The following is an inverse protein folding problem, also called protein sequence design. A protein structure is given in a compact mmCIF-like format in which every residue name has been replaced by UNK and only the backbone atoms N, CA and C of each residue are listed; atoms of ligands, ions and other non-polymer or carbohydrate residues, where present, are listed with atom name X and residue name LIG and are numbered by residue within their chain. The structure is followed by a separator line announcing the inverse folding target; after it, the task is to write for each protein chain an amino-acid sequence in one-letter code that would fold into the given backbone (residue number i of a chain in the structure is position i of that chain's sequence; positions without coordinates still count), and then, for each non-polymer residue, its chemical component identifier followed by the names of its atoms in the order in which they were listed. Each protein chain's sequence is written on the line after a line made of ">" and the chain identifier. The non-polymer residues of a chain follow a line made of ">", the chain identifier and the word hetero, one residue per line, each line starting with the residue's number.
data_IF_126254559022
#
_entry.id   IF_126254559022
#
_cell.length_a   1.000
_cell.length_b   1.000
_cell.length_c   1.000
_cell.angle_alpha   90.00
_cell.angle_beta   90.00
_cell.angle_gamma   90.00
#
_symmetry.space_group_name_H-M   'P 1'
#
loop_
_entity.id
_entity.type
_entity.pdbx_description
1 polymer ?
#
# COMPACT_ATOMS: atom_id res chain seq x y z
N UNK A 1 66.43 -0.13 -9.12
CA UNK A 1 65.30 -0.93 -9.24
C UNK A 1 65.02 -0.75 -7.50
N UNK A 2 64.16 0.64 -7.28
CA UNK A 2 63.53 0.86 -6.01
C UNK A 2 62.84 2.47 -5.68
N UNK A 3 62.49 2.95 -7.10
CA UNK A 3 61.92 4.16 -7.23
C UNK A 3 60.23 4.15 -7.78
N UNK A 4 59.89 2.70 -8.60
CA UNK A 4 58.69 2.48 -9.18
C UNK A 4 57.72 2.22 -8.65
N UNK A 5 58.11 1.72 -7.54
CA UNK A 5 56.88 0.75 -6.48
C UNK A 5 56.28 1.81 -5.43
N UNK A 6 56.63 2.66 -5.52
CA UNK A 6 56.01 4.07 -4.54
C UNK A 6 54.61 5.21 -5.38
N UNK A 7 55.04 4.95 -6.77
CA UNK A 7 53.75 5.85 -7.26
C UNK A 7 52.58 4.78 -7.32
N UNK A 8 52.88 3.71 -7.23
CA UNK A 8 50.70 2.89 -7.71
C UNK A 8 50.36 2.72 -6.30
N UNK A 9 51.14 3.47 -5.09
CA UNK A 9 50.27 3.20 -3.76
C UNK A 9 49.65 4.52 -3.62
N UNK A 10 49.77 5.55 -4.29
CA UNK A 10 49.29 6.76 -4.04
C UNK A 10 47.90 6.97 -5.55
N UNK A 11 47.88 6.02 -6.37
CA UNK A 11 47.06 5.98 -7.16
C UNK A 11 45.64 5.38 -6.94
N UNK A 12 45.73 4.33 -5.72
CA UNK A 12 44.79 3.55 -5.83
C UNK A 12 43.60 4.38 -4.32
N UNK A 13 44.16 5.46 -3.89
CA UNK A 13 43.67 6.17 -2.48
C UNK A 13 42.08 7.32 -3.13
N UNK A 14 42.53 7.66 -4.21
CA UNK A 14 41.49 8.35 -4.55
C UNK A 14 40.04 7.65 -5.26
N UNK A 15 39.66 6.75 -5.56
CA UNK A 15 38.47 6.03 -6.19
C UNK A 15 37.66 5.13 -4.89
N UNK A 16 38.06 5.78 -3.92
CA UNK A 16 36.47 6.01 -2.62
C UNK A 16 35.94 7.16 -2.43
N UNK A 17 35.45 8.11 -3.48
CA UNK A 17 34.34 8.64 -3.36
C UNK A 17 33.40 7.96 -3.02
N UNK A 18 32.58 7.88 -1.86
CA UNK A 18 31.48 7.36 -1.33
C UNK A 18 30.43 8.03 -2.10
N UNK A 19 29.79 7.45 -3.11
CA UNK A 19 28.67 7.56 -3.52
C UNK A 19 27.60 8.46 -2.46
N UNK A 20 26.77 9.66 -2.61
CA UNK A 20 26.51 10.06 -1.43
C UNK A 20 24.97 9.55 -2.19
N UNK A 21 24.62 8.27 -1.55
CA UNK A 21 23.23 7.65 -1.65
C UNK A 21 21.92 8.87 -1.59
N UNK A 22 21.35 8.53 -2.61
CA UNK A 22 19.82 9.56 -3.29
C UNK A 22 19.09 9.37 -2.27
N UNK A 23 18.61 9.76 -1.72
CA UNK A 23 17.28 9.92 -0.91
C UNK A 23 16.21 9.85 -1.69
N UNK A 24 15.45 9.03 -1.98
CA UNK A 24 14.36 9.76 -2.88
C UNK A 24 13.36 10.19 -1.69
N UNK A 25 12.75 11.05 -2.71
CA UNK A 25 11.05 11.45 -1.80
C UNK A 25 10.07 11.02 -1.98
N UNK A 26 9.70 9.98 -2.03
CA UNK A 26 8.11 9.46 -2.23
C UNK A 26 6.94 9.77 -1.45
N UNK A 27 5.83 10.28 -2.55
CA UNK A 27 4.41 10.48 -2.07
C UNK A 27 3.32 9.42 -2.06
N UNK A 28 3.62 8.83 -0.97
CA UNK A 28 2.07 7.99 -0.99
C UNK A 28 0.84 8.54 -1.19
N UNK A 29 -0.02 7.95 -1.62
CA UNK A 29 -1.49 8.09 -1.89
C UNK A 29 -2.16 8.18 -0.50
N UNK A 30 -1.76 7.17 0.39
CA UNK A 30 -2.33 6.92 1.66
C UNK A 30 -1.27 5.87 2.77
N UNK A 31 -1.89 5.81 3.66
CA UNK A 31 -0.89 5.47 5.04
C UNK A 31 -0.11 3.84 4.76
N UNK A 32 -0.88 2.96 3.86
CA UNK A 32 -0.83 1.95 4.24
C UNK A 32 0.39 1.88 3.06
N UNK A 33 0.09 2.08 1.78
CA UNK A 33 1.10 2.63 0.36
C UNK A 33 2.44 3.20 1.33
N UNK A 34 2.26 4.05 2.27
CA UNK A 34 3.22 4.95 2.70
C UNK A 34 4.26 3.86 3.57
N UNK A 35 3.64 3.12 4.43
CA UNK A 35 4.41 1.87 5.63
C UNK A 35 4.83 1.06 3.90
N UNK A 36 4.47 0.64 3.37
CA UNK A 36 4.90 -0.53 2.36
C UNK A 36 6.49 0.02 1.34
N UNK A 37 5.94 1.21 1.15
CA UNK A 37 7.35 2.30 0.75
C UNK A 37 8.29 2.41 1.34
N UNK A 38 7.93 2.82 2.69
CA UNK A 38 9.01 2.96 3.20
C UNK A 38 9.85 1.68 4.02
N UNK A 39 9.18 0.23 3.86
CA UNK A 39 9.89 -0.74 4.51
C UNK A 39 10.73 -0.98 3.14
N UNK A 40 10.11 -1.03 1.88
CA UNK A 40 10.57 -1.20 0.76
C UNK A 40 12.12 -0.47 0.29
N UNK A 41 11.98 0.95 0.85
CA UNK A 41 12.91 1.34 0.44
C UNK A 41 14.10 2.14 1.52
N UNK A 42 13.12 1.65 2.86
CA UNK A 42 14.66 1.42 3.66
C UNK A 42 15.09 3.27 4.03
N UNK A 43 16.27 3.68 4.30
CA UNK A 43 17.05 4.78 4.48
C UNK A 43 17.70 5.42 3.17
N UNK A 44 17.05 4.85 1.82
CA UNK A 44 17.27 5.47 0.82
C UNK A 44 15.78 6.00 -0.07
N UNK A 45 14.81 6.28 1.15
CA UNK A 45 13.79 6.87 0.58
C UNK A 45 13.24 8.01 1.78
N UNK A 46 12.75 8.81 1.49
CA UNK A 46 11.81 10.21 2.31
C UNK A 46 10.56 9.54 1.88
N UNK A 47 9.62 9.11 3.15
CA UNK A 47 7.98 8.87 2.57
C UNK A 47 7.29 9.61 3.05
N UNK A 48 6.24 10.81 2.44
CA UNK A 48 5.36 11.89 3.00
C UNK A 48 3.89 10.80 2.35
N UNK A 49 2.51 11.04 3.02
CA UNK A 49 1.62 10.41 3.12
C UNK A 49 0.07 11.99 2.54
N UNK A 50 -0.06 11.56 1.40
CA UNK A 50 -1.62 12.56 1.91
C UNK A 50 -2.68 11.58 2.80
N UNK A 51 -3.01 10.89 2.75
CA UNK A 51 -4.17 10.27 3.58
C UNK A 51 -3.24 9.75 4.61
N UNK A 52 -3.27 10.61 5.81
CA UNK A 52 -2.71 9.95 7.04
C UNK A 52 -3.41 9.48 7.70
N UNK A 53 -2.83 8.62 8.88
CA UNK A 53 -3.63 7.25 9.65
C UNK A 53 -5.09 7.86 9.90
N UNK A 54 -6.11 7.03 10.24
CA UNK A 54 -7.14 6.98 10.39
C UNK A 54 -8.21 7.67 9.50
N UNK A 55 -7.40 8.38 8.21
CA UNK A 55 -8.18 8.94 7.23
C UNK A 55 -8.69 7.96 6.13
N UNK A 56 -9.80 8.52 5.48
CA UNK A 56 -10.47 8.09 4.42
C UNK A 56 -9.97 8.59 3.09
N UNK A 57 -9.19 7.25 2.40
CA UNK A 57 -8.76 7.51 1.25
C UNK A 57 -9.88 7.70 -0.24
N UNK A 58 -11.26 7.37 -0.04
CA UNK A 58 -12.34 7.83 -0.76
C UNK A 58 -12.91 9.14 -1.07
N UNK A 59 -12.74 9.63 0.28
CA UNK A 59 -13.24 11.03 0.43
C UNK A 59 -12.04 12.09 0.30
N UNK A 60 -10.84 12.06 0.64
CA UNK A 60 -10.21 12.58 0.72
C UNK A 60 -10.43 14.05 -0.64
N UNK A 61 -9.80 15.23 -0.25
CA UNK A 61 -10.18 16.73 -0.74
C UNK A 61 -8.76 17.24 -0.46
N UNK A 62 -7.66 17.33 -1.99
CA UNK A 62 -6.41 17.94 -1.40
C UNK A 62 -6.19 18.96 -1.16
N UNK A 63 -5.77 19.44 -1.07
CA UNK A 63 -5.06 20.97 -0.74
C UNK A 63 -4.18 21.50 -1.71
N UNK A 64 -3.55 22.52 -1.47
CA UNK A 64 -2.69 23.79 -2.45
C UNK A 64 -1.13 22.57 -1.91
N UNK A 65 -1.25 22.50 -0.68
CA UNK A 65 0.15 21.89 0.21
C UNK A 65 0.52 20.28 -0.36
N UNK A 66 -0.64 19.86 -0.79
CA UNK A 66 -0.24 18.72 -1.33
C UNK A 66 0.26 18.93 -2.86
N UNK A 67 -0.02 19.22 -3.42
CA UNK A 67 0.06 19.68 -5.08
C UNK A 67 1.33 20.20 -4.87
N UNK A 68 1.96 20.93 -3.99
CA UNK A 68 3.55 20.98 -3.72
C UNK A 68 4.03 20.30 -3.37
N UNK A 69 3.81 19.19 -2.19
CA UNK A 69 4.56 18.17 -1.81
C UNK A 69 4.74 17.08 -2.99
N UNK A 70 3.25 16.85 -4.27
CA UNK A 70 3.58 16.42 -5.52
C UNK A 70 4.50 16.68 -6.59
N UNK A 71 4.72 18.32 -6.74
CA UNK A 71 5.69 18.90 -7.65
C UNK A 71 6.73 18.60 -7.01
N UNK A 72 7.28 18.18 -6.26
CA UNK A 72 8.65 17.55 -5.38
C UNK A 72 9.34 16.20 -5.60
N UNK A 73 8.07 15.01 -5.25
CA UNK A 73 8.32 14.01 -5.70
C UNK A 73 9.09 13.53 -6.84
N UNK A 74 10.43 12.40 -6.44
CA UNK A 74 10.59 11.82 -7.49
C UNK A 74 9.53 10.42 -7.79
N UNK A 75 9.15 9.97 -6.89
CA UNK A 75 7.88 9.01 -6.90
C UNK A 75 6.87 9.13 -6.33
N UNK A 76 5.61 8.96 -6.82
CA UNK A 76 4.28 8.92 -6.23
C UNK A 76 3.56 7.38 -6.14
N UNK A 77 3.02 7.03 -5.44
CA UNK A 77 2.55 5.62 -5.03
C UNK A 77 1.14 5.75 -4.76
N UNK A 78 0.80 5.05 -5.76
CA UNK A 78 -0.82 5.00 -5.81
C UNK A 78 -1.29 3.51 -5.55
N UNK A 79 -2.69 3.47 -4.98
CA UNK A 79 -3.16 1.67 -5.23
C UNK A 79 -3.52 1.72 -6.32
N UNK A 80 -4.28 3.19 -7.08
CA UNK A 80 -5.28 2.37 -8.17
C UNK A 80 -6.45 1.96 -7.95
N UNK A 81 -7.19 0.89 -8.73
CA UNK A 81 -8.42 0.08 -9.05
C UNK A 81 -9.71 1.27 -8.58
N UNK A 82 -9.38 2.68 -8.49
CA UNK A 82 -10.35 3.67 -8.59
C UNK A 82 -11.09 4.15 -7.02
N UNK A 83 -9.77 3.47 -6.17
CA UNK A 83 -9.87 4.53 -4.85
C UNK A 83 -9.41 5.96 -5.25
N UNK A 84 -8.71 6.27 -5.33
CA UNK A 84 -8.30 7.53 -5.65
C UNK A 84 -8.48 8.46 -6.46
N UNK A 85 -10.01 8.76 -6.41
CA UNK A 85 -10.78 9.56 -7.69
C UNK A 85 -10.37 10.83 -7.57
N UNK A 86 -9.53 11.72 -6.43
CA UNK A 86 -8.91 12.93 -6.54
C UNK A 86 -7.79 12.62 -7.28
N UNK A 87 -7.09 11.89 -7.21
CA UNK A 87 -5.59 11.98 -7.62
C UNK A 87 -5.35 12.52 -8.73
N UNK A 88 -5.58 11.71 -9.84
CA UNK A 88 -5.36 12.88 -11.57
C UNK A 88 -5.54 14.04 -11.65
N UNK A 89 -6.24 14.78 -10.76
CA UNK A 89 -6.62 16.46 -11.23
C UNK A 89 -5.62 16.89 -10.28
N UNK A 90 -5.23 15.70 -9.06
CA UNK A 90 -3.67 16.72 -8.36
C UNK A 90 -2.29 16.53 -9.45
N UNK A 91 -2.40 15.27 -9.73
CA UNK A 91 -0.77 15.41 -10.71
C UNK A 91 -1.18 16.13 -11.20
N UNK A 92 -1.99 16.16 -12.44
CA UNK A 92 -1.98 17.26 -13.00
C UNK A 92 -2.02 18.62 -12.76
N UNK A 93 -2.19 19.23 -12.06
CA UNK A 93 -2.58 20.26 -11.37
C UNK A 93 -1.04 20.74 -10.41
N UNK A 94 0.00 19.61 -9.68
CA UNK A 94 0.87 19.78 -9.14
C UNK A 94 2.31 19.74 -10.21
N UNK A 95 2.05 19.49 -11.36
CA UNK A 95 3.07 19.35 -12.68
C UNK A 95 3.87 18.29 -12.11
N UNK A 96 3.68 17.38 -11.51
CA UNK A 96 4.51 15.94 -11.18
C UNK A 96 5.28 15.87 -12.56
N UNK A 97 6.31 15.27 -12.75
CA UNK A 97 7.01 14.43 -13.62
C UNK A 97 7.90 13.17 -13.22
N UNK A 98 7.88 12.97 -11.91
CA UNK A 98 8.80 11.79 -11.43
C UNK A 98 7.64 10.59 -12.03
N UNK A 99 7.97 8.98 -11.02
CA UNK A 99 8.03 7.83 -11.55
C UNK A 99 6.23 7.60 -10.45
N UNK A 100 5.41 7.21 -11.75
CA UNK A 100 4.04 6.86 -11.05
C UNK A 100 3.92 5.28 -11.00
N UNK A 101 3.82 5.10 -9.87
CA UNK A 101 3.43 3.40 -8.82
C UNK A 101 2.21 3.55 -8.67
N UNK A 102 1.41 2.29 -9.78
CA UNK A 102 0.36 2.05 -9.37
C UNK A 102 0.66 0.93 -8.71
N UNK A 103 0.13 0.63 -7.28
CA UNK A 103 0.90 -0.38 -6.46
C UNK A 103 0.21 -1.73 -6.63
N UNK A 104 -1.28 -1.73 -7.11
CA UNK A 104 -2.28 -2.59 -7.43
C UNK A 104 -2.07 -3.55 -8.69
N UNK A 105 -1.25 -2.90 -9.83
CA UNK A 105 -0.74 -3.82 -10.82
C UNK A 105 -0.39 -5.26 -10.87
N UNK A 106 -1.17 -5.91 -11.08
CA UNK A 106 -1.14 -7.22 -11.63
C UNK A 106 -1.85 -8.39 -10.83
N UNK A 107 -2.92 -7.27 -10.11
CA UNK A 107 -3.93 -7.71 -9.06
C UNK A 107 -5.06 -8.51 -9.64
N UNK A 108 -5.26 -9.49 -9.09
CA UNK A 108 -6.61 -10.56 -9.86
C UNK A 108 -7.63 -9.95 -9.20
N UNK A 109 -8.35 -8.75 -9.60
CA UNK A 109 -9.46 -8.26 -9.09
C UNK A 109 -10.73 -8.86 -8.71
N UNK A 110 -11.25 -8.58 -7.84
CA UNK A 110 -13.42 -8.23 -7.51
C UNK A 110 -13.80 -7.09 -7.78
N UNK A 111 -15.34 -7.47 -8.19
CA UNK A 111 -15.97 -6.61 -7.89
C UNK A 111 -17.06 -6.03 -6.79
N UNK A 112 -17.42 -5.88 -6.36
CA UNK A 112 -18.81 -5.00 -5.38
C UNK A 112 -19.92 -3.98 -6.51
N UNK A 113 -21.42 -4.15 -5.41
CA UNK A 113 -21.93 -3.83 -5.93
C UNK A 113 -22.17 -2.48 -4.93
N UNK A 114 -21.99 -1.23 -6.04
CA UNK A 114 -22.15 0.04 -5.63
C UNK A 114 -23.19 0.86 -6.52
N UNK A 115 -24.21 0.94 -5.72
CA UNK A 115 -25.38 1.87 -5.91
C UNK A 115 -26.17 0.96 -7.12
N UNK A 116 -25.87 -0.50 -7.40
CA UNK A 116 -26.53 -1.16 -8.18
C UNK A 116 -25.70 -1.21 -9.47
N UNK A 117 -24.35 -0.36 -9.38
CA UNK A 117 -23.31 -0.95 -10.49
C UNK A 117 -22.04 -1.95 -10.25
N UNK A 118 -21.75 -2.59 -10.69
CA UNK A 118 -20.35 -3.47 -10.50
C UNK A 118 -19.62 -2.66 -10.72
N UNK A 119 -18.50 -2.22 -9.62
CA UNK A 119 -17.64 -2.18 -9.64
C UNK A 119 -16.33 -2.68 -9.27
N UNK A 120 -15.40 -2.35 -9.26
CA UNK A 120 -13.66 -2.89 -9.07
C UNK A 120 -13.81 -3.04 -7.21
N UNK A 121 -13.52 -3.93 -6.85
CA UNK A 121 -13.11 -3.92 -5.64
C UNK A 121 -11.65 -2.99 -5.05
N UNK A 122 -10.95 -1.52 -5.04
CA UNK A 122 -10.09 -1.22 -4.64
C UNK A 122 -9.39 -1.97 -3.63
N UNK A 123 -9.77 -3.00 -2.63
CA UNK A 123 -9.16 -3.10 -1.17
C UNK A 123 -8.53 -4.02 -1.04
N UNK A 124 -7.37 -4.30 -2.10
CA UNK A 124 -6.56 -5.01 -3.00
C UNK A 124 -5.61 -5.51 -1.68
N UNK A 125 -5.17 -4.39 -0.72
CA UNK A 125 -3.97 -4.18 0.18
C UNK A 125 -4.51 -5.27 1.06
N UNK A 126 -5.91 -5.56 1.85
CA UNK A 126 -5.63 -6.09 2.61
C UNK A 126 -5.69 -8.06 2.36
N UNK A 127 -5.18 -8.74 1.26
CA UNK A 127 -4.42 -9.65 1.01
C UNK A 127 -3.14 -9.58 1.30
N UNK A 128 -2.30 -10.04 2.25
CA UNK A 128 -1.01 -10.65 2.32
C UNK A 128 -0.24 -10.61 0.87
N UNK A 129 -0.53 -11.56 0.39
CA UNK A 129 -0.17 -11.99 -0.87
C UNK A 129 0.06 -10.91 -1.81
N UNK A 130 -1.14 -9.98 -2.18
CA UNK A 130 -1.79 -8.74 -2.40
C UNK A 130 -0.44 -7.59 -2.34
N UNK A 131 -0.08 -8.01 -0.68
CA UNK A 131 0.62 -6.49 -0.29
C UNK A 131 2.37 -7.25 -0.58
N UNK A 132 2.45 -8.15 -0.46
CA UNK A 132 3.81 -9.04 -1.58
C UNK A 132 3.89 -8.40 -3.03
N UNK A 133 2.78 -8.41 -3.72
CA UNK A 133 2.64 -8.10 -5.37
C UNK A 133 2.57 -6.39 -5.23
N UNK A 134 2.42 -5.45 -4.03
CA UNK A 134 2.36 -4.13 -3.88
C UNK A 134 3.73 -3.80 -3.90
N UNK A 135 4.46 -4.48 -2.81
CA UNK A 135 5.94 -4.43 -1.87
C UNK A 135 6.54 -4.67 -3.58
N UNK A 136 6.27 -5.65 -4.33
CA UNK A 136 7.55 -5.73 -5.56
C UNK A 136 7.15 -4.63 -6.41
N UNK A 137 5.95 -4.51 -6.59
CA UNK A 137 5.69 -3.25 -7.86
C UNK A 137 6.47 -1.36 -7.46
N UNK A 138 6.36 -1.44 -6.03
CA UNK A 138 7.12 -0.44 -5.26
C UNK A 138 8.31 -0.66 -5.68
N UNK A 139 9.38 -1.58 -5.28
CA UNK A 139 10.63 -1.71 -5.58
C UNK A 139 10.95 -1.28 -7.12
N UNK A 140 10.33 -2.34 -7.74
CA UNK A 140 10.51 -1.98 -9.36
C UNK A 140 10.42 -0.47 -9.96
N UNK A 141 9.38 0.42 -8.96
CA UNK A 141 9.61 1.82 -9.03
C UNK A 141 10.28 2.81 -8.75
N UNK A 142 10.47 2.65 -7.68
CA UNK A 142 12.02 3.19 -6.75
C UNK A 142 13.37 2.35 -6.87
N UNK A 143 13.53 1.42 -7.91
CA UNK A 143 14.56 1.24 -8.77
C UNK A 143 14.80 1.72 -9.93
N UNK A 144 13.50 1.85 -10.66
CA UNK A 144 13.60 2.74 -11.77
C UNK A 144 13.48 4.21 -11.71
N UNK A 145 13.81 4.85 -10.37
CA UNK A 145 14.25 6.35 -10.12
C UNK A 145 14.99 6.22 -9.54
N UNK A 146 15.87 5.29 -9.02
CA UNK A 146 17.29 5.17 -8.50
C UNK A 146 17.61 3.38 -8.86
N UNK A 147 18.62 3.67 -10.08
CA UNK A 147 19.16 2.66 -10.85
C UNK A 147 20.51 2.75 -9.71
N UNK A 148 20.76 3.78 -9.14
CA UNK A 148 22.39 3.32 -8.48
C UNK A 148 21.82 2.48 -6.95
N UNK A 149 21.12 3.14 -6.39
CA UNK A 149 20.88 1.88 -5.25
C UNK A 149 19.97 0.95 -5.13
N UNK A 150 19.75 0.21 -6.62
CA UNK A 150 19.16 -0.79 -6.67
C UNK A 150 19.98 -2.37 -5.95
N UNK A 151 20.78 -2.09 -5.38
CA UNK A 151 21.23 -3.37 -4.60
C UNK A 151 20.72 -2.53 -3.52
N UNK A 152 20.67 -2.20 -2.71
CA UNK A 152 19.92 -1.35 -1.42
C UNK A 152 18.41 -1.69 -1.59
N UNK A 153 18.37 -0.98 -2.45
CA UNK A 153 16.70 -1.47 -2.41
C UNK A 153 15.95 -2.92 -2.53
N UNK A 154 16.74 -3.38 -3.64
CA UNK A 154 16.37 -5.06 -4.31
C UNK A 154 16.54 -5.97 -2.66
N UNK A 155 17.78 -5.50 -1.92
CA UNK A 155 17.86 -6.24 -0.50
C UNK A 155 16.73 -5.98 0.66
N UNK A 156 16.02 -4.67 0.44
CA UNK A 156 15.38 -4.01 1.48
C UNK A 156 13.72 -5.04 1.24
N UNK A 157 13.65 -4.48 0.18
CA UNK A 157 12.59 -5.03 -1.00
C UNK A 157 12.29 -6.46 -0.60
N UNK A 158 12.93 -6.93 -1.05
CA UNK A 158 13.28 -8.59 -0.93
C UNK A 158 12.97 -8.84 0.59
N UNK A 159 13.28 -8.58 1.82
CA UNK A 159 13.29 -8.69 3.21
C UNK A 159 12.08 -8.48 3.55
N UNK A 160 11.14 -7.49 3.04
CA UNK A 160 10.03 -7.13 3.71
C UNK A 160 8.50 -7.64 2.73
N UNK A 161 9.07 -8.57 1.11
CA UNK A 161 8.41 -9.00 0.77
C UNK A 161 8.28 -10.42 1.13
N UNK A 162 9.65 -11.23 1.72
CA UNK A 162 9.55 -12.39 2.17
C UNK A 162 8.74 -12.47 3.70
N UNK A 163 8.27 -11.57 4.79
CA UNK A 163 7.94 -11.06 5.61
C UNK A 163 6.14 -10.86 5.40
N UNK A 164 5.96 -10.36 4.26
CA UNK A 164 4.56 -10.24 3.78
C UNK A 164 3.99 -12.02 2.67
N UNK A 165 5.01 -12.88 2.38
CA UNK A 165 4.64 -13.92 2.04
C UNK A 165 4.28 -14.74 3.13
N UNK A 166 5.22 -14.67 4.29
CA UNK A 166 5.36 -15.78 5.67
C UNK A 166 3.89 -15.44 6.52
N UNK A 167 3.68 -13.80 6.49
CA UNK A 167 2.46 -13.44 7.03
C UNK A 167 1.06 -14.03 6.45
N UNK A 168 1.20 -14.33 4.36
CA UNK A 168 0.14 -14.68 4.12
C UNK A 168 0.08 -16.46 4.15
N UNK A 169 0.73 -17.14 4.26
CA UNK A 169 1.61 -18.60 4.80
C UNK A 169 0.50 -18.33 6.64
N UNK A 170 0.93 -17.98 7.30
CA UNK A 170 0.40 -17.72 8.54
C UNK A 170 -1.39 -17.62 8.89
N UNK A 171 -1.64 -16.58 8.44
CA UNK A 171 -2.69 -15.95 8.09
C UNK A 171 -3.68 -17.28 7.21
N UNK A 172 -3.34 -18.07 6.63
CA UNK A 172 -3.97 -18.85 5.53
C UNK A 172 -4.26 -19.88 6.76
N UNK A 173 -3.38 -20.66 7.43
CA UNK A 173 -3.85 -21.37 9.19
C UNK A 173 -4.67 -20.69 9.53
N UNK A 174 -3.70 -19.77 9.88
CA UNK A 174 -5.50 -19.41 11.55
C UNK A 174 -6.63 -19.28 10.63
N UNK A 175 -7.20 -19.34 9.48
CA UNK A 175 -8.01 -19.01 8.74
C UNK A 175 -8.44 -20.45 8.63
N UNK A 176 -7.96 -21.04 7.97
CA UNK A 176 -8.14 -22.58 7.97
C UNK A 176 -8.47 -23.64 9.23
N UNK A 177 -7.99 -23.21 10.34
CA UNK A 177 -8.74 -23.69 11.66
C UNK A 177 -9.40 -23.17 12.19
N UNK A 178 -10.69 -21.94 11.50
CA UNK A 178 -11.93 -21.78 12.30
C UNK A 178 -13.07 -22.49 10.75
N UNK A 179 -14.01 -23.27 11.54
CA UNK A 179 -14.46 -23.90 11.08
C UNK A 179 -15.67 -23.13 9.89
N UNK A 180 -15.79 -23.09 8.79
CA UNK A 180 -16.76 -22.75 7.76
C UNK A 180 -17.55 -21.80 7.50
N UNK A 181 -18.78 -22.78 9.06
CA UNK A 181 -19.70 -21.66 8.93
C UNK A 181 -19.64 -20.73 10.48
N UNK A 182 -18.77 -20.35 10.90
CA UNK A 182 -18.38 -19.52 11.72
C UNK A 182 -17.16 -18.29 11.37
N UNK A 183 -16.82 -18.34 9.82
CA UNK A 183 -16.12 -17.66 8.86
C UNK A 183 -16.87 -16.41 8.74
N UNK A 184 -17.79 -15.60 9.63
CA UNK A 184 -18.28 -14.82 9.08
C UNK A 184 -17.85 -13.62 10.23
N UNK A 185 -17.68 -12.38 9.36
CA UNK A 185 -17.39 -11.04 9.74
C UNK A 185 -18.47 -9.71 9.20
N UNK A 186 -18.87 -9.18 10.49
CA UNK A 186 -19.69 -7.41 10.23
C UNK A 186 -18.58 -6.70 10.64
N UNK A 187 -18.58 -5.45 9.40
CA UNK A 187 -17.86 -4.08 9.13
C UNK A 187 -18.59 -3.17 9.11
N UNK A 188 -17.68 -1.66 9.14
CA UNK A 188 -18.41 -0.69 8.91
C UNK A 188 -18.87 -0.58 7.34
N UNK A 189 -17.93 -0.69 6.57
CA UNK A 189 -17.71 -0.94 5.15
C UNK A 189 -17.04 -2.35 4.49
N UNK A 190 -17.71 -2.60 3.19
CA UNK A 190 -17.47 -4.07 2.46
C UNK A 190 -15.60 -3.76 1.88
N UNK A 191 -14.73 -3.89 2.24
CA UNK A 191 -13.34 -3.65 2.10
C UNK A 191 -12.82 -5.00 2.67
N UNK A 192 -13.13 -6.47 2.96
CA UNK A 192 -12.70 -7.23 3.54
C UNK A 192 -12.59 -7.91 2.20
N UNK A 193 -12.65 -8.22 0.78
CA UNK A 193 -13.45 -8.86 -0.11
C UNK A 193 -12.07 -9.82 -0.51
N UNK A 194 -11.18 -9.11 -0.32
CA UNK A 194 -9.63 -9.63 -0.71
C UNK A 194 -8.71 -10.48 0.97
N UNK A 195 -9.46 -10.39 1.68
CA UNK A 195 -8.77 -10.44 3.29
C UNK A 195 -8.78 -12.15 3.30
N UNK A 196 -9.67 -12.88 3.17
CA UNK A 196 -9.60 -14.21 2.95
C UNK A 196 -10.20 -15.01 1.42
N UNK A 197 -9.57 -15.56 0.73
CA UNK A 197 -10.71 -16.15 -0.39
C UNK A 197 -11.35 -17.12 0.11
N UNK A 198 -11.60 -17.61 1.34
CA UNK A 198 -12.56 -18.30 1.72
C UNK A 198 -13.88 -17.40 2.39
N UNK A 199 -13.53 -16.38 2.85
CA UNK A 199 -14.79 -15.38 3.40
C UNK A 199 -16.00 -15.29 2.31
N UNK A 200 -17.18 -15.06 2.87
CA UNK A 200 -18.60 -14.99 2.29
C UNK A 200 -17.53 -13.40 1.47
N UNK A 201 -17.89 -13.11 -0.02
CA UNK A 201 -17.78 -12.00 -0.60
C UNK A 201 -18.92 -10.86 -0.21
N UNK A 202 -19.78 -11.33 0.73
CA UNK A 202 -21.18 -10.97 0.67
C UNK A 202 -21.56 -10.42 2.09
N UNK A 203 -20.31 -9.76 2.82
CA UNK A 203 -20.46 -9.60 4.06
C UNK A 203 -21.40 -8.66 4.53
N UNK A 204 -22.27 -9.17 5.73
CA UNK A 204 -23.37 -8.38 6.32
C UNK A 204 -22.72 -6.86 6.13
N UNK A 205 -23.20 -5.59 5.89
CA UNK A 205 -23.05 -4.40 6.31
C UNK A 205 -23.36 -4.06 7.78
N UNK A 206 -22.87 -3.51 8.66
CA UNK A 206 -23.35 -2.79 9.93
C UNK A 206 -24.36 -1.45 9.78
N UNK A 207 -25.37 -1.75 8.37
CA UNK A 207 -26.03 -0.63 8.49
C UNK A 207 -27.03 -0.92 8.83
N UNK A 208 -27.08 -0.27 10.46
CA UNK A 208 -28.52 -0.23 10.91
C UNK A 208 -29.81 -1.12 11.39
N UNK A 209 -29.56 -2.46 10.39
CA UNK A 209 -30.52 -3.02 10.22
C UNK A 209 -30.57 -3.89 11.80
N UNK A 210 -29.15 -4.47 12.32
CA UNK A 210 -29.04 -5.32 13.20
C UNK A 210 -29.64 -4.50 14.83
N UNK A 211 -29.94 -3.31 14.63
CA UNK A 211 -29.80 -2.55 15.86
C UNK A 211 -31.91 -2.33 15.90
N UNK A 212 -32.46 -2.48 14.85
CA UNK A 212 -33.63 -2.14 14.55
C UNK A 212 -34.86 -3.65 15.44
N UNK A 213 -34.25 -4.75 15.55
CA UNK A 213 -34.79 -5.97 15.42
C UNK A 213 -34.75 -6.37 17.03
N UNK A 214 -33.61 -5.66 17.76
CA UNK A 214 -33.72 -5.58 19.43
C UNK A 214 -35.26 -4.81 20.03
N UNK A 215 -34.85 -3.79 19.30
CA UNK A 215 -36.02 -2.99 19.52
C UNK A 215 -37.40 -3.23 19.55
N UNK A 216 -38.15 -3.87 19.03
CA UNK A 216 -39.19 -4.40 18.40
C UNK A 216 -39.86 -5.69 19.41
N UNK A 217 -38.60 -6.70 20.06
CA UNK A 217 -39.49 -7.81 20.92
C UNK A 217 -39.31 -7.40 21.97
N UNK A 218 -39.95 -6.37 22.28
CA UNK A 218 -40.17 -5.78 23.76
C UNK A 218 -41.61 -5.62 24.40
N UNK A 219 -42.38 -5.09 23.45
CA UNK A 219 -43.44 -4.50 23.63
C UNK A 219 -44.87 -5.51 23.04
N UNK A 220 -44.59 -6.92 23.61
CA UNK A 220 -45.75 -7.43 23.36
C UNK A 220 -45.97 -8.05 24.65
N UNK A 221 -46.41 -8.24 25.43
CA UNK A 221 -46.68 -9.43 26.41
C UNK A 221 -46.63 -8.08 28.43
N UNK A 222 -48.17 -9.00 28.54
CA UNK A 222 -48.36 -8.66 29.91
C UNK A 222 -49.41 -7.50 30.44
N UNK A 223 -50.64 -7.40 29.97
CA UNK A 223 -51.60 -7.12 31.80
C UNK A 223 -52.76 -6.31 31.46
N UNK A 224 -53.60 -7.64 31.72
CA UNK A 224 -55.34 -7.07 32.12
C UNK A 224 -56.25 -6.72 30.88
#
# INVERSE_FOLDING_TARGET
>A
MKRSAIVVALALGLMAQGAMAKTLNVVSSFSVLGDIAQQVGGEHVHVDTLVGPDGDPHTFEPSPKDSALLSKADVVVVNGLGLEGWLDRLIKASGFKGELVVASKGVKTHTLDEEGKTVTDPHAWNSAANGALYAQNILDGLVKADPEDKAALTSSGKRYIDQLTSLDGWAKAQFSAIPLAKRKVLTSHDAFGYFWPGLPRDLPRATGALFRERGQRGAGGGAD
#
